data_IF_693878807923
#
_entry.id   IF_693878807923
#
_cell.length_a   1.000
_cell.length_b   1.000
_cell.length_c   1.000
_cell.angle_alpha   90.00
_cell.angle_beta   90.00
_cell.angle_gamma   90.00
#
_symmetry.space_group_name_H-M   'P 1'
#
loop_
_entity.id
_entity.type
_entity.pdbx_description
1 polymer ?
#
# COMPACT_ATOMS: atom_id res chain seq x y z
N UNK A 1 14.55 -14.72 -11.42
CA UNK A 1 14.20 -13.99 -13.07
C UNK A 1 13.67 -12.80 -13.57
N UNK A 2 13.02 -11.80 -11.86
CA UNK A 2 12.82 -10.89 -12.55
C UNK A 2 13.47 -9.53 -12.66
N UNK A 3 14.83 -10.19 -12.07
CA UNK A 3 15.65 -8.86 -11.54
C UNK A 3 16.47 -8.21 -13.02
N UNK A 4 16.63 -9.03 -13.73
CA UNK A 4 16.95 -9.14 -15.38
C UNK A 4 16.14 -8.06 -16.34
N UNK A 5 15.08 -8.24 -15.95
CA UNK A 5 13.51 -7.72 -17.11
C UNK A 5 13.51 -5.82 -16.83
N UNK A 6 14.24 -5.60 -15.81
CA UNK A 6 13.72 -4.36 -15.11
C UNK A 6 15.26 -3.84 -14.81
N UNK A 7 16.29 -4.16 -15.51
CA UNK A 7 17.66 -3.83 -15.72
C UNK A 7 17.80 -3.55 -13.90
N UNK A 8 18.26 -3.67 -13.22
CA UNK A 8 18.44 -3.96 -11.61
C UNK A 8 19.56 -4.15 -11.67
N UNK A 9 20.96 -2.63 -11.71
CA UNK A 9 21.85 -3.41 -10.96
C UNK A 9 21.91 -2.93 -9.68
N UNK A 10 22.93 -3.87 -8.83
CA UNK A 10 22.85 -4.03 -7.18
C UNK A 10 22.19 -3.17 -6.52
N UNK A 11 21.28 -3.19 -5.85
CA UNK A 11 20.89 -2.48 -5.01
C UNK A 11 21.58 -2.52 -3.49
N UNK A 12 21.44 -1.51 -3.41
CA UNK A 12 21.64 -0.33 -2.04
C UNK A 12 20.39 -0.75 -1.20
N UNK A 13 20.36 -1.32 0.31
CA UNK A 13 19.06 -1.37 0.71
C UNK A 13 18.90 0.30 1.19
N UNK A 14 17.91 0.87 0.82
CA UNK A 14 17.22 2.17 1.41
C UNK A 14 17.80 1.98 2.63
N UNK A 15 18.20 3.22 3.14
CA UNK A 15 18.18 3.86 4.66
C UNK A 15 16.80 4.33 4.64
N UNK A 16 16.50 4.78 6.25
CA UNK A 16 15.24 5.55 6.41
C UNK A 16 15.11 7.29 5.70
N UNK A 17 16.42 8.00 5.63
CA UNK A 17 16.55 9.17 5.01
C UNK A 17 16.48 8.77 4.11
N UNK A 18 16.89 8.00 2.88
CA UNK A 18 16.40 7.69 1.65
C UNK A 18 15.10 7.62 1.67
N UNK A 19 14.20 7.09 2.40
CA UNK A 19 12.65 6.58 2.35
C UNK A 19 12.01 8.05 2.74
N UNK A 20 12.17 8.74 3.12
CA UNK A 20 11.73 9.84 3.86
C UNK A 20 12.33 11.26 2.46
N UNK A 21 13.28 11.20 2.13
CA UNK A 21 13.33 12.16 0.69
C UNK A 21 12.64 11.71 -0.56
N UNK A 22 12.08 10.31 -0.73
CA UNK A 22 11.68 10.12 -1.55
C UNK A 22 9.67 10.25 -1.31
N UNK A 23 9.59 9.91 0.09
CA UNK A 23 8.14 10.31 0.58
C UNK A 23 7.88 12.05 0.77
N UNK A 24 8.40 12.51 0.59
CA UNK A 24 8.96 13.89 0.47
C UNK A 24 8.54 14.29 -1.24
N UNK A 25 9.75 13.74 -2.28
CA UNK A 25 9.29 13.95 -3.16
C UNK A 25 7.94 13.53 -3.87
N UNK A 26 7.21 12.73 -2.98
CA UNK A 26 5.46 12.14 -3.76
C UNK A 26 4.46 13.19 -2.26
N UNK A 27 5.22 13.98 -2.01
CA UNK A 27 4.11 14.82 -0.79
C UNK A 27 3.75 13.82 -0.19
N UNK A 28 4.28 13.10 0.50
CA UNK A 28 4.08 11.80 1.75
C UNK A 28 4.38 12.55 3.04
N UNK A 29 3.04 12.95 3.73
CA UNK A 29 4.08 13.32 5.25
C UNK A 29 4.49 12.40 6.18
N UNK A 30 5.75 13.09 6.58
CA UNK A 30 6.84 11.95 7.42
C UNK A 30 6.50 11.28 8.27
N UNK A 31 5.58 12.01 9.37
CA UNK A 31 4.77 11.45 10.37
C UNK A 31 3.54 9.96 10.10
N UNK A 32 3.10 9.89 8.67
CA UNK A 32 2.67 8.80 8.09
C UNK A 32 3.28 7.74 7.08
N UNK A 33 4.69 7.71 7.08
CA UNK A 33 5.52 6.88 6.70
C UNK A 33 6.37 5.84 7.46
N UNK A 34 5.76 4.68 6.57
CA UNK A 34 6.25 3.37 7.53
C UNK A 34 7.02 2.84 6.58
N UNK A 35 8.04 1.84 7.23
CA UNK A 35 8.77 0.43 6.78
C UNK A 35 7.91 -0.75 6.69
N UNK A 36 7.92 -1.71 5.87
CA UNK A 36 7.56 -2.92 6.01
C UNK A 36 8.22 -3.95 6.64
N UNK A 37 7.95 -4.93 7.70
CA UNK A 37 8.71 -5.47 8.00
C UNK A 37 8.34 -6.58 7.30
N UNK A 38 9.61 -7.25 6.82
CA UNK A 38 9.85 -8.27 5.82
C UNK A 38 9.44 -9.48 6.68
N UNK A 39 8.95 -9.66 7.80
CA UNK A 39 8.44 -10.96 8.80
C UNK A 39 6.65 -10.66 7.65
N UNK A 40 6.22 -9.78 7.53
CA UNK A 40 4.87 -9.67 6.93
C UNK A 40 5.05 -11.28 6.09
N UNK A 41 6.31 -10.89 4.43
CA UNK A 41 6.10 -12.15 3.79
C UNK A 41 5.87 -13.56 4.43
N UNK A 42 6.58 -13.82 5.41
CA UNK A 42 6.69 -15.14 6.09
C UNK A 42 4.98 -15.26 6.52
N UNK A 43 4.63 -13.96 7.33
CA UNK A 43 3.13 -14.09 7.60
C UNK A 43 2.07 -14.62 6.53
N UNK A 44 2.53 -13.79 5.18
CA UNK A 44 1.35 -14.53 4.46
C UNK A 44 1.98 -15.80 3.93
N UNK A 45 2.90 -16.57 3.84
CA UNK A 45 3.76 -17.70 3.65
C UNK A 45 2.69 -18.66 4.56
N UNK A 46 2.85 -18.27 6.14
CA UNK A 46 1.92 -19.31 6.95
C UNK A 46 1.04 -19.34 6.58
N UNK A 47 -0.20 -18.60 6.19
CA UNK A 47 -1.14 -19.21 6.10
C UNK A 47 -1.46 -20.22 4.61
N UNK A 48 -2.62 -20.87 4.66
CA UNK A 48 -2.96 -22.16 4.05
C UNK A 48 -2.91 -21.55 2.55
N UNK A 49 -1.85 -21.60 1.19
CA UNK A 49 -1.12 -21.43 0.83
C UNK A 49 -2.05 -22.42 -0.59
N UNK A 50 -2.94 -23.65 -0.04
CA UNK A 50 -3.80 -24.15 -0.80
C UNK A 50 -5.33 -23.76 -0.61
N UNK A 51 -5.25 -23.18 -0.32
CA UNK A 51 -6.57 -22.35 0.56
C UNK A 51 -6.86 -20.83 0.07
N UNK A 52 -6.16 -19.95 0.16
CA UNK A 52 -5.65 -18.44 0.34
C UNK A 52 -4.34 -18.32 -1.19
N UNK A 53 -3.92 -18.81 -2.21
CA UNK A 53 -3.06 -18.85 -3.40
C UNK A 53 -3.30 -17.45 -3.50
N UNK A 54 -3.88 -17.15 -4.07
CA UNK A 54 -4.88 -16.04 -4.80
C UNK A 54 -4.73 -14.83 -3.94
N UNK A 55 -4.82 -14.60 -2.98
CA UNK A 55 -5.33 -13.60 -1.76
C UNK A 55 -3.89 -13.26 -1.18
N UNK A 56 -2.66 -14.64 -1.52
CA UNK A 56 -1.34 -14.51 -0.64
C UNK A 56 -1.05 -13.07 -1.63
N UNK A 57 -0.97 -13.98 -2.99
CA UNK A 57 -0.12 -13.38 -3.88
C UNK A 57 -0.66 -11.54 -4.61
N UNK A 58 -1.94 -11.38 -4.08
CA UNK A 58 -2.56 -9.81 -4.13
C UNK A 58 -1.50 -9.15 -3.40
N UNK A 59 -1.78 -9.88 -2.06
CA UNK A 59 -1.27 -8.63 -0.41
C UNK A 59 0.31 -9.18 -0.95
N UNK A 60 0.94 -9.69 -1.85
CA UNK A 60 2.31 -10.00 -2.21
C UNK A 60 2.42 -8.75 -3.33
N UNK A 61 1.70 -7.94 -3.92
CA UNK A 61 2.15 -6.86 -4.99
C UNK A 61 2.78 -6.14 -4.91
N UNK A 62 3.62 -5.18 -5.18
CA UNK A 62 4.80 -4.36 -4.87
C UNK A 62 3.68 -2.78 -4.79
N UNK A 63 2.43 -2.79 -5.56
CA UNK A 63 1.77 -1.58 -5.32
C UNK A 63 0.50 -1.89 -4.74
N UNK A 64 -0.05 -1.44 -3.87
CA UNK A 64 -1.47 -1.99 -3.23
C UNK A 64 -1.90 -0.41 -2.53
N UNK A 65 -3.81 -0.19 -2.34
CA UNK A 65 -4.22 0.78 -1.31
C UNK A 65 -5.39 -0.59 -1.25
N UNK A 66 -5.21 -0.45 0.43
CA UNK A 66 -6.17 -1.38 0.96
C UNK A 66 -7.01 -0.27 1.54
N UNK A 67 -8.06 -0.44 1.48
CA UNK A 67 -9.05 0.37 2.06
C UNK A 67 -9.80 -0.28 3.34
N UNK A 68 -9.89 0.07 4.58
CA UNK A 68 -10.81 -0.28 5.43
C UNK A 68 -11.64 0.76 6.27
N UNK A 69 -13.19 -0.17 6.49
CA UNK A 69 -13.86 1.01 7.24
C UNK A 69 -13.62 0.83 8.67
N UNK A 70 -14.29 1.15 9.62
CA UNK A 70 -14.36 1.62 11.20
C UNK A 70 -14.07 0.20 11.56
N UNK A 71 -15.13 -0.87 11.23
CA UNK A 71 -14.96 -1.96 11.66
C UNK A 71 -14.01 -3.01 11.83
N UNK A 72 -12.97 -2.36 10.58
CA UNK A 72 -11.88 -3.40 10.51
C UNK A 72 -12.00 -4.14 9.36
N UNK A 73 -12.88 -3.76 8.49
CA UNK A 73 -13.73 -5.01 6.98
C UNK A 73 -12.84 -3.50 6.03
N UNK A 74 -12.03 -4.80 5.20
CA UNK A 74 -11.91 -4.36 3.68
C UNK A 74 -12.60 -3.79 3.13
N UNK A 75 -13.07 -2.88 2.50
CA UNK A 75 -13.77 -2.31 1.68
C UNK A 75 -13.36 -1.98 0.19
N UNK A 76 -12.36 -1.51 -0.01
CA UNK A 76 -11.80 -1.65 -1.69
C UNK A 76 -10.47 -2.32 -1.16
N UNK A 77 -10.12 -2.83 -2.42
CA UNK A 77 -8.89 -3.58 -2.75
C UNK A 77 -8.48 -2.67 -3.99
N UNK A 78 -7.10 -1.92 -3.99
CA UNK A 78 -6.32 -1.83 -5.16
C UNK A 78 -5.09 -2.66 -5.66
N UNK A 79 -4.72 -3.33 -6.51
CA UNK A 79 -2.91 -3.59 -6.86
C UNK A 79 -2.32 -3.63 -8.59
N UNK A 80 -1.16 -3.23 -8.28
CA UNK A 80 -0.86 -3.11 -9.53
C UNK A 80 -1.22 -4.33 -10.82
N UNK A 81 -1.70 -5.11 -10.42
CA UNK A 81 -1.93 -6.51 -11.07
C UNK A 81 -3.43 -6.49 -12.15
N UNK A 82 -4.02 -5.70 -11.22
CA UNK A 82 -5.57 -5.53 -11.81
C UNK A 82 -5.54 -4.24 -12.17
N UNK A 83 -4.93 -3.02 -11.80
CA UNK A 83 -4.74 -1.96 -12.46
C UNK A 83 -4.77 -2.11 -13.97
N UNK A 84 -3.88 -3.01 -14.56
CA UNK A 84 -4.10 -2.68 -16.14
C UNK A 84 -3.15 -1.91 -16.71
N UNK A 85 -3.50 -1.13 -17.89
CA UNK A 85 -2.27 -0.27 -18.40
C UNK A 85 -0.76 -0.65 -19.04
N UNK A 86 0.14 -0.36 -19.80
CA UNK A 86 1.11 0.03 -20.54
C UNK A 86 1.24 1.16 -21.40
N UNK A 87 2.34 2.04 -21.11
CA UNK A 87 3.51 1.40 -20.30
C UNK A 87 3.17 2.50 -18.34
N UNK A 88 1.76 2.65 -18.50
CA UNK A 88 1.82 2.83 -17.15
C UNK A 88 0.05 2.36 -16.81
N UNK A 89 0.23 2.15 -15.15
CA UNK A 89 -1.11 1.59 -14.72
C UNK A 89 -2.20 2.46 -14.80
N UNK A 90 -3.82 2.14 -15.24
CA UNK A 90 -4.72 2.90 -14.96
C UNK A 90 -5.34 2.58 -13.48
N UNK A 91 -4.85 3.29 -12.81
CA UNK A 91 -5.46 2.93 -11.49
C UNK A 91 -6.87 4.15 -11.34
N UNK A 92 -7.51 4.05 -12.44
CA UNK A 92 -8.65 4.77 -12.32
C UNK A 92 -9.86 3.96 -13.56
N UNK A 93 -9.54 2.67 -14.12
CA UNK A 93 -10.67 2.20 -15.17
C UNK A 93 -11.85 2.22 -15.12
N UNK A 94 -12.72 2.53 -15.96
CA UNK A 94 -14.26 2.74 -15.44
C UNK A 94 -14.62 3.65 -14.77
N UNK A 95 -13.48 4.83 -14.06
CA UNK A 95 -13.82 6.21 -13.41
C UNK A 95 -14.08 5.30 -11.87
N UNK A 96 -13.72 3.94 -11.19
CA UNK A 96 -13.87 3.60 -10.50
C UNK A 96 -13.25 4.03 -8.89
N UNK A 97 -12.80 5.50 -9.14
CA UNK A 97 -12.14 6.71 -8.32
C UNK A 97 -12.70 7.33 -7.74
N UNK A 98 -13.92 7.76 -8.78
CA UNK A 98 -14.54 9.12 -8.53
C UNK A 98 -15.99 8.89 -7.48
N UNK A 99 -16.12 7.95 -6.69
CA UNK A 99 -16.44 7.77 -5.15
C UNK A 99 -15.53 8.03 -4.00
N UNK A 100 -16.21 7.88 -3.06
CA UNK A 100 -15.23 7.21 -1.72
C UNK A 100 -16.31 6.73 -0.74
N UNK A 101 -15.99 5.51 -0.20
CA UNK A 101 -14.91 5.01 -0.39
C UNK A 101 -14.49 4.50 -2.23
N UNK A 102 -13.45 4.18 -2.97
CA UNK A 102 -13.39 3.75 -4.08
C UNK A 102 -14.32 2.46 -4.36
N UNK A 103 -14.29 2.17 -5.86
CA UNK A 103 -14.74 1.13 -6.21
C UNK A 103 -14.33 -0.06 -6.13
N UNK A 104 -13.89 -1.67 -5.42
CA UNK A 104 -12.66 -2.38 -5.60
C UNK A 104 -12.42 -2.31 -6.76
N UNK A 105 -10.93 -2.83 -6.89
CA UNK A 105 -10.39 -3.19 -8.21
C UNK A 105 -10.24 -4.93 -7.87
N UNK A 106 -9.48 -5.04 -7.41
CA UNK A 106 -9.03 -6.54 -6.89
C UNK A 106 -9.96 -7.50 -5.86
N UNK A 107 -10.48 -8.65 -5.65
CA UNK A 107 -11.32 -9.32 -4.79
C UNK A 107 -11.07 -8.77 -3.27
N UNK A 108 -12.13 -8.76 -2.74
CA UNK A 108 -11.83 -8.38 -1.38
C UNK A 108 -11.55 -9.76 -0.67
N UNK A 109 -10.78 -9.53 0.65
CA UNK A 109 -10.26 -10.47 1.23
C UNK A 109 -10.68 -10.36 2.46
N UNK A 110 -10.30 -11.30 3.10
CA UNK A 110 -10.05 -11.26 5.81
C UNK A 110 -8.82 -11.70 5.94
N UNK A 111 -8.10 -12.24 5.01
CA UNK A 111 -6.72 -12.68 5.43
C UNK A 111 -6.08 -11.93 5.76
N UNK A 112 -5.69 -10.32 6.05
CA UNK A 112 -4.89 -9.70 6.47
C UNK A 112 -6.04 -8.80 7.15
N UNK A 113 -6.09 -8.69 8.79
CA UNK A 113 -7.10 -7.76 9.28
C UNK A 113 -6.22 -6.63 9.63
N UNK A 114 -6.82 -5.69 10.17
CA UNK A 114 -6.19 -4.32 10.34
C UNK A 114 -4.88 -4.51 11.88
N UNK A 115 -5.00 -5.22 12.57
CA UNK A 115 -4.49 -5.15 13.83
C UNK A 115 -3.42 -6.31 13.26
N UNK A 116 -3.58 -7.03 12.58
CA UNK A 116 -2.40 -7.66 12.08
C UNK A 116 -1.59 -7.30 11.26
N UNK A 117 -1.88 -6.34 10.39
CA UNK A 117 -1.14 -5.08 9.58
C UNK A 117 -0.35 -4.31 10.52
N UNK A 118 -0.77 -4.18 11.85
CA UNK A 118 0.06 -2.58 12.46
C UNK A 118 1.51 -3.33 12.75
N UNK A 119 1.28 -4.96 12.99
CA UNK A 119 2.51 -5.74 13.49
C UNK A 119 3.32 -6.07 13.00
N UNK A 120 3.09 -5.89 11.51
CA UNK A 120 4.33 -5.28 10.72
C UNK A 120 5.13 -4.05 10.18
N UNK A 121 4.32 -2.70 10.68
CA UNK A 121 4.84 -1.48 10.53
C UNK A 121 5.81 -0.91 11.69
N UNK A 122 6.84 -0.45 10.77
CA UNK A 122 7.76 0.08 11.35
C UNK A 122 8.00 1.60 11.20
N UNK A 123 7.92 2.77 12.17
CA UNK A 123 7.78 3.68 12.02
C UNK A 123 8.81 4.40 11.26
N UNK A 124 9.16 5.25 10.40
CA UNK A 124 10.53 5.67 10.08
C UNK A 124 11.05 6.99 10.60
N UNK A 125 9.73 7.77 10.91
CA UNK A 125 10.20 8.90 11.90
C UNK A 125 9.49 8.82 13.18
N UNK A 126 9.26 9.87 13.91
CA UNK A 126 8.09 9.80 14.74
C UNK A 126 7.21 10.00 14.59
N UNK A 127 6.34 8.75 13.69
CA UNK A 127 5.52 9.10 13.21
C UNK A 127 4.76 7.92 14.70
N UNK A 128 3.24 8.78 14.86
CA UNK A 128 2.68 8.70 16.14
C UNK A 128 1.97 7.26 15.99
N UNK A 129 1.84 6.45 17.07
CA UNK A 129 0.76 5.50 17.32
C UNK A 129 -0.68 5.60 17.09
N UNK A 130 -1.00 4.73 15.90
CA UNK A 130 -1.92 4.95 15.11
C UNK A 130 -2.82 4.59 16.16
N UNK A 131 -4.03 5.61 16.78
CA UNK A 131 -5.48 5.30 17.34
C UNK A 131 -6.66 5.41 16.02
N UNK A 132 -7.43 3.81 15.71
CA UNK A 132 -7.72 3.84 14.67
C UNK A 132 -8.94 3.95 15.08
N UNK A 133 -9.45 4.51 16.35
CA UNK A 133 -11.07 4.19 17.21
C UNK A 133 -11.52 5.89 16.58
N UNK A 134 -10.78 6.76 16.18
CA UNK A 134 -11.04 8.37 15.84
C UNK A 134 -11.55 8.26 14.46
N UNK A 135 -11.40 7.23 13.44
CA UNK A 135 -11.19 7.47 11.85
C UNK A 135 -12.32 6.74 11.42
N UNK A 136 -13.39 6.89 10.25
CA UNK A 136 -14.22 6.05 9.62
C UNK A 136 -13.12 4.95 8.48
N UNK A 137 -12.83 5.58 8.26
CA UNK A 137 -11.74 4.69 7.15
C UNK A 137 -10.19 4.53 7.64
N UNK A 138 -9.38 3.64 7.06
CA UNK A 138 -8.08 3.73 7.45
C UNK A 138 -7.45 3.53 5.57
N UNK A 139 -6.72 4.04 5.11
CA UNK A 139 -5.77 3.73 3.86
C UNK A 139 -4.70 3.07 3.87
N UNK A 140 -4.28 2.04 3.83
CA UNK A 140 -3.18 1.52 3.80
C UNK A 140 -2.17 2.02 1.77
N UNK A 141 -1.29 2.31 1.97
CA UNK A 141 -0.74 2.65 0.41
C UNK A 141 0.66 2.15 0.23
N UNK A 142 1.07 0.63 -0.25
CA UNK A 142 1.99 0.04 -0.19
C UNK A 142 2.68 0.58 -1.66
N UNK A 143 4.26 1.58 -1.22
CA UNK A 143 4.67 1.81 -2.26
C UNK A 143 6.20 1.76 -2.35
N UNK A 144 6.93 1.59 -3.27
CA UNK A 144 8.51 1.25 -3.23
C UNK A 144 9.48 2.12 -4.69
N UNK A 145 10.66 2.28 -4.17
CA UNK A 145 11.22 2.88 -4.74
C UNK A 145 11.40 2.61 -6.56
N UNK A 146 11.61 1.29 -6.22
CA UNK A 146 11.88 0.48 -7.97
C UNK A 146 10.84 0.91 -8.80
N UNK A 147 9.63 0.61 -8.67
CA UNK A 147 7.66 1.10 -9.40
C UNK A 147 8.24 2.42 -9.81
N UNK A 148 9.10 3.56 -8.73
CA UNK A 148 8.75 5.00 -9.49
C UNK A 148 7.86 5.25 -9.92
N UNK A 149 7.95 6.48 -11.03
CA UNK A 149 6.82 6.77 -11.23
C UNK A 149 4.97 6.14 -11.27
N UNK A 150 5.03 5.11 -10.80
CA UNK A 150 3.80 4.37 -11.09
C UNK A 150 3.30 4.11 -9.15
N UNK A 151 4.46 4.11 -8.52
CA UNK A 151 4.33 4.39 -7.07
C UNK A 151 3.94 5.80 -6.64
N UNK A 152 4.18 6.70 -7.49
CA UNK A 152 3.70 8.44 -6.99
C UNK A 152 2.06 8.65 -8.08
N UNK A 153 1.85 7.74 -8.80
CA UNK A 153 0.94 7.98 -9.27
C UNK A 153 -0.25 6.84 -8.75
N UNK A 154 -0.16 6.42 -7.58
CA UNK A 154 -0.83 5.33 -6.66
C UNK A 154 -0.91 6.44 -5.96
N UNK A 155 0.06 6.86 -5.26
CA UNK A 155 -0.20 8.11 -4.00
C UNK A 155 -0.86 9.36 -4.68
N UNK A 156 -0.70 9.66 -5.81
CA UNK A 156 -1.44 10.82 -5.82
C UNK A 156 -3.33 10.44 -6.44
N UNK A 157 -3.45 9.67 -6.88
CA UNK A 157 -4.67 8.59 -6.92
C UNK A 157 -5.52 8.70 -6.09
N UNK A 158 -5.00 7.61 -5.22
CA UNK A 158 -5.37 7.71 -3.91
C UNK A 158 -5.98 8.91 -3.01
N UNK A 159 -4.60 10.06 -2.84
CA UNK A 159 -4.86 10.94 -2.07
C UNK A 159 -6.07 12.15 -2.38
N UNK A 160 -6.21 11.90 -4.03
CA UNK A 160 -7.34 12.69 -4.67
C UNK A 160 -8.65 12.20 -4.79
N UNK A 161 -8.56 10.50 -4.62
CA UNK A 161 -9.81 10.09 -4.13
C UNK A 161 -10.24 10.28 -2.20
N UNK A 162 -9.31 10.42 -1.34
CA UNK A 162 -9.47 10.83 -0.03
C UNK A 162 -9.97 12.05 0.21
N UNK A 163 -9.71 13.00 -1.14
CA UNK A 163 -10.37 13.93 -0.90
C UNK A 163 -12.05 14.19 -1.09
N UNK A 164 -12.29 12.97 -1.83
CA UNK A 164 -13.71 13.07 -2.06
C UNK A 164 -14.57 12.91 -0.37
N UNK A 165 -13.19 12.79 0.47
CA UNK A 165 -14.13 12.53 2.47
C UNK A 165 -14.30 13.44 2.98
N UNK A 166 -14.88 13.33 4.14
CA UNK A 166 -14.14 14.14 5.35
C UNK A 166 -13.00 13.78 5.38
N UNK A 167 -11.83 15.16 5.62
CA UNK A 167 -10.28 14.55 6.04
C UNK A 167 -10.22 14.43 7.54
N UNK A 168 -10.75 14.97 8.38
CA UNK A 168 -10.65 14.43 9.70
C UNK A 168 -11.39 12.75 9.70
N UNK A 169 -11.93 12.26 9.07
CA UNK A 169 -12.90 10.69 9.16
C UNK A 169 -11.36 10.36 8.18
N UNK A 170 -10.61 10.44 7.64
CA UNK A 170 -9.85 9.48 7.12
C UNK A 170 -8.47 9.41 7.18
N UNK A 171 -7.83 8.28 7.64
CA UNK A 171 -6.07 8.49 8.25
C UNK A 171 -5.78 7.59 7.13
N UNK A 172 -4.61 8.18 5.94
CA UNK A 172 -3.84 7.50 5.03
C UNK A 172 -2.21 6.95 6.04
N UNK A 173 -2.13 6.01 5.40
CA UNK A 173 -1.20 5.50 6.36
C UNK A 173 -0.20 5.01 4.89
N UNK A 174 1.48 5.60 4.48
CA UNK A 174 2.23 5.28 3.51
C UNK A 174 3.13 3.94 3.95
N UNK A 175 3.29 2.78 2.90
CA UNK A 175 3.87 1.91 3.53
C UNK A 175 4.94 1.55 2.46
N UNK A 176 6.22 1.88 2.41
CA UNK A 176 7.23 1.65 1.87
C UNK A 176 7.63 0.17 2.18
N UNK A 177 7.77 -0.48 1.13
CA UNK A 177 8.24 -2.38 1.15
C UNK A 177 8.82 -2.32 0.16
N UNK A 178 10.22 -1.43 -0.46
CA UNK A 178 11.49 -1.70 -0.62
C UNK A 178 12.22 -2.87 0.03
N UNK A 179 12.03 -2.96 0.82
CA UNK A 179 13.18 -3.93 1.78
C UNK A 179 12.33 -5.54 1.74
N UNK A 180 11.42 -5.45 0.71
CA UNK A 180 10.77 -7.14 0.75
C UNK A 180 11.53 -6.83 -1.11
N UNK A 181 11.40 -6.24 -1.23
CA UNK A 181 12.18 -6.58 -3.08
C UNK A 181 13.49 -6.41 -3.20
N UNK A 182 14.55 -6.23 -1.84
CA UNK A 182 15.73 -5.71 -2.32
C UNK A 182 16.56 -6.41 -1.07
#
# INVERSE_FOLDING_TARGET
MLKTLYGIKSIKSLDKQDILHLANKYNIPSIECYELDPAYLNYLNSLDTTNHKEQIKNHSQPLQALYYNKSGQMVSFHINYYAGGFPNLNWNPNKIMQAFPPQTQAPLDSILSVENLFNYLRPISSAVKINNEKFDYLIFIYWNRFMGRQSKRLIQTIQKNSELANPEKVRIIYINNDSIFF
#
